data_IF_796925417735
#
_entry.id   IF_796925417735
#
_cell.length_a   1.000
_cell.length_b   1.000
_cell.length_c   1.000
_cell.angle_alpha   90.00
_cell.angle_beta   90.00
_cell.angle_gamma   90.00
#
_symmetry.space_group_name_H-M   'P 1'
#
loop_
_entity.id
_entity.type
_entity.pdbx_description
1 polymer ?
#
# COMPACT_ATOMS: atom_id res chain seq x y z
N UNK A 1 15.85 23.85 -24.58
CA UNK A 1 16.51 23.06 -23.50
C UNK A 1 14.99 22.48 -23.56
N UNK A 2 15.73 20.90 -23.18
CA UNK A 2 14.63 20.18 -22.69
C UNK A 2 14.12 20.38 -21.13
N UNK A 3 12.88 19.92 -21.18
CA UNK A 3 12.59 19.98 -19.86
C UNK A 3 11.35 18.97 -19.77
N UNK A 4 12.05 18.35 -18.18
CA UNK A 4 11.60 17.37 -17.61
C UNK A 4 10.94 17.12 -16.26
N UNK A 5 9.61 16.88 -15.91
CA UNK A 5 8.80 16.00 -14.72
C UNK A 5 9.44 14.93 -14.44
N UNK A 6 9.82 14.66 -13.35
CA UNK A 6 9.99 13.05 -12.71
C UNK A 6 8.77 12.47 -11.81
N UNK A 7 8.73 11.07 -12.25
CA UNK A 7 7.95 10.42 -11.43
C UNK A 7 9.05 9.28 -10.62
N UNK A 8 8.60 8.81 -9.80
CA UNK A 8 9.04 7.63 -9.17
C UNK A 8 7.71 7.04 -8.00
N UNK A 9 7.75 6.03 -8.09
CA UNK A 9 6.81 5.11 -6.91
C UNK A 9 7.19 4.19 -6.34
N UNK A 10 6.82 3.89 -4.99
CA UNK A 10 7.50 2.80 -4.30
C UNK A 10 5.82 2.36 -3.58
N UNK A 11 6.21 0.65 -2.94
CA UNK A 11 5.30 -0.23 -3.11
C UNK A 11 4.58 -0.38 -1.80
N UNK A 12 5.45 0.20 -0.56
CA UNK A 12 5.07 0.84 0.35
C UNK A 12 5.72 1.71 1.37
N UNK A 13 4.97 2.02 3.04
CA UNK A 13 5.75 2.92 3.59
C UNK A 13 6.96 2.29 4.20
N UNK A 14 7.16 0.85 4.06
CA UNK A 14 8.88 0.41 4.49
C UNK A 14 9.37 0.50 4.00
N UNK A 15 9.28 -0.01 2.07
CA UNK A 15 9.76 0.13 1.03
C UNK A 15 10.62 1.88 0.98
N UNK A 16 9.53 2.65 0.99
CA UNK A 16 9.90 4.02 1.19
C UNK A 16 11.11 4.00 2.49
N UNK A 17 10.73 3.61 3.11
CA UNK A 17 11.72 4.15 4.93
C UNK A 17 12.85 3.28 4.26
N UNK A 18 13.12 2.07 4.02
CA UNK A 18 14.59 1.44 3.17
C UNK A 18 15.06 2.10 2.19
N UNK A 19 14.58 2.76 1.58
CA UNK A 19 14.73 3.96 0.17
C UNK A 19 15.93 3.12 -0.69
N UNK A 20 15.90 1.89 -0.68
CA UNK A 20 16.71 1.02 -2.19
C UNK A 20 16.15 1.28 -3.04
N UNK A 21 14.60 1.02 -3.73
CA UNK A 21 13.80 1.02 -4.21
C UNK A 21 13.91 2.35 -4.87
N UNK A 22 13.35 3.07 -4.23
CA UNK A 22 13.99 4.71 -4.60
C UNK A 22 14.96 5.26 -5.11
N UNK A 23 16.00 4.61 -4.59
CA UNK A 23 17.49 5.10 -4.69
C UNK A 23 17.94 4.51 -5.89
N UNK A 24 17.43 3.32 -6.18
CA UNK A 24 17.44 2.57 -8.19
C UNK A 24 16.84 3.64 -8.74
N UNK A 25 15.72 4.14 -8.73
CA UNK A 25 14.92 5.10 -9.56
C UNK A 25 15.74 5.71 -9.69
N UNK A 26 16.06 6.51 -9.03
CA UNK A 26 17.24 8.01 -9.01
C UNK A 26 18.00 7.92 -9.58
N UNK A 27 19.13 6.50 -9.36
CA UNK A 27 20.04 6.42 -10.14
C UNK A 27 20.20 6.42 -11.73
N UNK A 28 19.11 5.44 -11.54
CA UNK A 28 18.75 5.08 -13.60
C UNK A 28 18.17 6.51 -13.79
N UNK A 29 17.32 6.86 -13.09
CA UNK A 29 16.70 8.58 -13.99
C UNK A 29 18.21 9.42 -13.97
N UNK A 30 19.56 9.11 -13.26
CA UNK A 30 20.69 10.08 -13.33
C UNK A 30 21.45 9.98 -14.25
N UNK A 31 21.77 8.34 -14.66
CA UNK A 31 22.52 8.07 -15.39
C UNK A 31 21.33 8.41 -16.89
N UNK A 32 20.38 8.02 -17.40
CA UNK A 32 19.35 9.26 -18.25
C UNK A 32 20.11 10.20 -18.70
N UNK A 33 19.64 11.28 -17.41
CA UNK A 33 20.14 12.40 -17.78
C UNK A 33 21.60 12.93 -18.16
N UNK A 34 22.73 11.99 -17.12
CA UNK A 34 23.84 12.35 -17.87
C UNK A 34 24.19 11.89 -19.41
N UNK A 35 23.90 10.86 -19.62
CA UNK A 35 24.55 10.08 -20.70
C UNK A 35 23.13 9.75 -22.25
N UNK A 36 22.42 10.19 -22.09
CA UNK A 36 21.18 9.92 -23.01
C UNK A 36 20.36 11.54 -22.73
N UNK A 37 20.36 12.38 -22.32
CA UNK A 37 20.19 13.65 -22.42
C UNK A 37 21.26 14.47 -23.37
N UNK A 38 21.22 15.07 -24.65
CA UNK A 38 21.39 15.60 -25.56
C UNK A 38 22.04 16.69 -25.63
N UNK A 39 21.16 17.72 -24.54
CA UNK A 39 21.16 18.77 -25.00
C UNK A 39 20.74 19.52 -23.07
N UNK A 40 21.52 20.65 -22.83
CA UNK A 40 21.05 21.30 -21.40
C UNK A 40 19.46 20.82 -20.96
N UNK A 41 19.23 20.75 -20.04
CA UNK A 41 18.25 19.83 -19.56
C UNK A 41 17.71 20.87 -18.51
N UNK A 42 16.54 20.72 -17.76
CA UNK A 42 15.65 21.70 -16.61
C UNK A 42 14.69 20.59 -16.28
N UNK A 43 14.78 20.57 -14.96
CA UNK A 43 13.74 19.35 -13.93
C UNK A 43 13.36 20.31 -13.35
N UNK A 44 11.77 20.44 -13.93
CA UNK A 44 10.28 21.25 -13.52
C UNK A 44 9.60 20.91 -12.35
N UNK A 45 9.57 19.61 -12.51
CA UNK A 45 9.11 18.89 -10.89
C UNK A 45 9.70 17.70 -10.43
N UNK A 46 9.21 17.20 -9.21
CA UNK A 46 9.52 15.91 -8.90
C UNK A 46 8.51 15.17 -8.33
N UNK A 47 7.77 14.05 -8.79
CA UNK A 47 6.65 13.68 -8.14
C UNK A 47 6.45 12.37 -7.90
N UNK A 48 6.05 11.90 -6.73
CA UNK A 48 6.23 10.44 -5.64
C UNK A 48 5.12 9.96 -5.27
N UNK A 49 4.51 8.69 -5.86
CA UNK A 49 3.50 8.23 -4.83
C UNK A 49 4.13 7.32 -3.88
N UNK A 50 3.19 6.95 -2.72
CA UNK A 50 3.87 5.54 -2.10
C UNK A 50 2.48 5.11 -2.17
N UNK A 51 2.49 3.76 -2.85
CA UNK A 51 1.36 2.86 -3.47
C UNK A 51 1.24 1.68 -1.88
N UNK A 52 0.18 2.77 -1.04
CA UNK A 52 -0.35 1.42 0.10
C UNK A 52 -1.15 0.02 0.12
N UNK A 53 -1.23 -0.39 -1.02
CA UNK A 53 -1.90 -1.11 -1.04
C UNK A 53 -3.98 -1.07 -1.03
N UNK A 54 -3.81 0.12 -0.32
CA UNK A 54 -5.59 0.15 -0.19
C UNK A 54 -5.84 1.45 -0.97
N UNK A 55 -5.27 1.92 -1.15
CA UNK A 55 -5.10 3.55 -2.13
C UNK A 55 -4.96 3.71 -3.36
N UNK A 56 -5.30 2.80 -4.81
CA UNK A 56 -5.45 3.06 -6.16
C UNK A 56 -5.19 4.34 -6.60
N UNK A 57 -5.21 5.31 -5.52
CA UNK A 57 -5.23 6.89 -6.33
C UNK A 57 -3.82 7.37 -6.55
N UNK A 58 -2.95 7.52 -7.64
CA UNK A 58 -1.94 8.60 -7.70
C UNK A 58 -2.15 9.95 -8.01
N UNK A 59 -2.31 10.76 -6.89
CA UNK A 59 -2.44 11.85 -6.95
C UNK A 59 -1.05 12.41 -7.41
N UNK A 60 0.01 12.31 -7.29
CA UNK A 60 1.31 12.57 -7.21
C UNK A 60 1.45 12.75 -9.03
N UNK A 61 0.83 11.75 -9.51
CA UNK A 61 1.30 11.11 -11.24
C UNK A 61 0.53 12.07 -11.91
N UNK A 62 -1.13 12.35 -11.29
CA UNK A 62 -2.08 13.48 -11.88
C UNK A 62 -1.34 15.01 -11.64
N UNK A 63 -0.44 15.07 -10.92
CA UNK A 63 -0.36 16.32 -10.93
C UNK A 63 0.79 16.46 -11.70
N UNK A 64 1.68 15.25 -11.78
CA UNK A 64 3.12 15.39 -12.92
C UNK A 64 2.40 15.47 -13.97
N UNK A 65 1.46 14.69 -14.39
CA UNK A 65 0.15 14.55 -15.97
C UNK A 65 -0.13 15.93 -15.93
N UNK A 66 -0.48 16.41 -15.47
CA UNK A 66 -1.18 18.00 -15.32
C UNK A 66 -0.15 19.46 -16.21
N UNK A 67 1.30 18.71 -15.17
CA UNK A 67 2.22 20.13 -15.03
C UNK A 67 3.03 19.37 -16.74
N UNK A 68 3.16 18.22 -16.88
CA UNK A 68 3.54 17.63 -18.62
C UNK A 68 3.05 18.25 -19.39
N UNK A 69 1.51 18.58 -19.83
CA UNK A 69 0.67 18.85 -20.41
C UNK A 69 0.29 20.08 -20.76
N UNK A 70 0.61 20.74 -19.64
CA UNK A 70 0.53 22.12 -19.19
C UNK A 70 1.66 23.07 -19.96
N UNK A 71 3.15 22.21 -19.61
CA UNK A 71 3.98 22.96 -19.80
C UNK A 71 5.33 22.12 -21.45
N UNK A 72 4.59 21.01 -21.79
CA UNK A 72 4.88 20.66 -23.27
C UNK A 72 6.35 19.78 -22.67
N UNK A 73 6.80 19.19 -21.17
CA UNK A 73 7.45 18.76 -20.65
C UNK A 73 7.77 17.69 -21.15
N UNK A 74 8.28 16.67 -20.75
CA UNK A 74 8.51 15.20 -20.62
C UNK A 74 8.17 14.79 -19.68
N UNK A 75 7.55 13.61 -19.24
CA UNK A 75 7.42 12.83 -18.25
C UNK A 75 8.87 11.77 -18.18
N UNK A 76 9.26 11.90 -17.20
CA UNK A 76 10.52 11.26 -17.09
C UNK A 76 10.64 9.85 -15.86
N UNK A 77 10.04 8.12 -16.50
CA UNK A 77 10.31 7.57 -15.55
C UNK A 77 11.44 6.41 -15.15
N UNK A 78 11.64 5.76 -14.26
CA UNK A 78 12.71 4.93 -14.14
C UNK A 78 12.53 3.84 -15.06
N UNK A 79 11.24 3.18 -15.11
CA UNK A 79 10.55 1.66 -15.76
C UNK A 79 9.31 1.95 -15.97
N UNK A 80 8.41 1.67 -16.27
CA UNK A 80 7.42 1.24 -17.16
C UNK A 80 6.50 0.83 -16.49
N UNK A 81 7.27 0.01 -14.91
CA UNK A 81 6.00 -0.38 -14.21
C UNK A 81 6.18 0.05 -13.18
N UNK A 82 6.81 1.16 -12.70
CA UNK A 82 6.67 2.55 -11.51
C UNK A 82 5.52 2.89 -12.13
N UNK A 83 5.20 3.44 -13.60
CA UNK A 83 4.03 4.06 -13.95
C UNK A 83 2.54 3.48 -13.98
N UNK A 84 2.53 2.03 -14.60
CA UNK A 84 1.41 1.59 -14.20
C UNK A 84 1.98 -0.60 -14.27
N UNK A 85 0.89 -1.29 -13.90
CA UNK A 85 0.77 -1.97 -13.69
C UNK A 85 0.00 -3.12 -15.33
N UNK A 86 -1.13 -1.96 -15.73
CA UNK A 86 -1.68 -1.69 -16.78
C UNK A 86 -1.49 -1.67 -17.96
N UNK A 87 -1.23 -2.66 -19.00
CA UNK A 87 -0.59 -2.11 -20.24
C UNK A 87 -2.03 -1.33 -21.09
N UNK A 88 -2.91 -1.07 -20.77
CA UNK A 88 -4.31 -0.42 -21.12
C UNK A 88 -3.75 1.22 -20.91
N UNK A 89 -3.05 1.20 -19.78
CA UNK A 89 -3.25 2.70 -19.29
C UNK A 89 -1.87 3.38 -19.76
N UNK A 90 -0.95 2.33 -19.95
CA UNK A 90 0.51 2.94 -20.61
C UNK A 90 0.50 3.19 -22.06
N UNK A 91 -0.63 2.29 -22.48
CA UNK A 91 -0.88 2.67 -24.30
C UNK A 91 -2.11 4.15 -24.05
N UNK A 92 -2.68 4.08 -23.23
CA UNK A 92 -4.01 5.49 -23.15
C UNK A 92 -2.85 6.44 -23.17
N UNK A 93 -1.65 6.45 -21.66
CA UNK A 93 -0.81 8.13 -21.92
C UNK A 93 0.19 8.63 -23.11
N UNK A 94 0.69 7.08 -24.09
CA UNK A 94 1.49 7.29 -24.37
C UNK A 94 0.45 7.24 -26.30
N UNK A 95 -0.49 7.28 -26.01
CA UNK A 95 -1.73 8.06 -27.35
C UNK A 95 -1.88 9.41 -27.21
N UNK A 96 -1.74 9.87 -25.68
CA UNK A 96 -2.11 10.92 -25.55
C UNK A 96 -1.08 11.99 -26.29
N UNK A 97 -1.19 12.70 -27.31
CA UNK A 97 -0.32 13.71 -28.13
C UNK A 97 0.47 15.18 -27.53
N UNK A 98 0.05 15.15 -26.05
CA UNK A 98 0.27 16.38 -24.68
C UNK A 98 1.24 15.64 -24.20
N UNK A 99 1.40 14.35 -24.04
CA UNK A 99 2.60 13.60 -23.20
C UNK A 99 3.38 13.02 -23.96
N UNK A 100 5.01 13.22 -23.25
CA UNK A 100 5.85 12.47 -24.25
C UNK A 100 6.76 11.88 -22.85
N UNK A 101 6.55 10.79 -23.38
CA UNK A 101 6.92 9.85 -22.58
C UNK A 101 8.56 9.71 -22.38
N UNK A 102 8.95 9.12 -21.81
CA UNK A 102 10.56 8.52 -21.56
C UNK A 102 10.86 7.55 -20.11
N UNK A 103 11.71 6.80 -20.70
CA UNK A 103 11.95 5.59 -19.65
C UNK A 103 13.23 5.57 -19.43
N UNK A 104 14.05 5.92 -18.33
CA UNK A 104 15.24 6.03 -18.12
C UNK A 104 16.27 4.50 -18.65
N UNK A 105 15.51 3.33 -18.43
CA UNK A 105 16.16 1.85 -18.82
C UNK A 105 15.82 1.74 -20.07
N UNK A 106 15.03 2.33 -21.09
CA UNK A 106 14.91 2.36 -21.91
C UNK A 106 15.21 3.72 -23.05
N UNK A 107 16.40 4.40 -23.08
CA UNK A 107 16.35 5.77 -22.99
C UNK A 107 16.70 5.92 -24.89
N UNK A 108 16.26 5.00 -25.27
CA UNK A 108 16.56 4.83 -26.93
C UNK A 108 15.19 4.09 -27.97
N UNK A 109 14.12 3.99 -26.85
CA UNK A 109 12.89 2.91 -27.38
C UNK A 109 11.95 4.09 -27.66
N UNK A 110 11.93 3.80 -28.86
CA UNK A 110 10.42 4.43 -29.66
C UNK A 110 8.86 4.07 -29.13
N UNK A 111 7.96 4.93 -29.64
CA UNK A 111 6.64 4.60 -28.85
C UNK A 111 6.46 3.13 -28.82
N UNK A 112 6.27 2.48 -30.60
CA UNK A 112 6.24 1.23 -30.98
C UNK A 112 6.79 -0.17 -29.68
N UNK A 113 7.79 0.32 -29.65
CA UNK A 113 9.09 -0.31 -28.67
C UNK A 113 8.12 -0.48 -27.33
N UNK A 114 8.14 0.67 -27.03
CA UNK A 114 7.25 0.74 -25.59
C UNK A 114 5.88 -0.05 -25.59
N UNK A 115 5.26 -0.02 -26.57
CA UNK A 115 4.02 -0.61 -26.29
C UNK A 115 4.38 -2.26 -26.23
N UNK A 116 5.22 -2.71 -27.36
CA UNK A 116 5.92 -4.00 -27.08
C UNK A 116 6.02 -4.60 -25.47
N UNK A 117 7.04 -3.65 -25.09
CA UNK A 117 7.25 -4.45 -23.36
C UNK A 117 6.40 -3.56 -22.46
N UNK A 118 5.37 -3.23 -22.48
CA UNK A 118 4.40 -3.48 -21.87
C UNK A 118 3.37 -4.19 -21.85
N UNK A 119 3.23 -4.78 -23.19
CA UNK A 119 2.42 -5.75 -23.34
C UNK A 119 3.36 -7.39 -23.08
N UNK A 120 4.74 -7.70 -23.09
CA UNK A 120 5.38 -7.93 -22.70
C UNK A 120 5.74 -8.41 -21.13
N UNK A 121 5.41 -7.49 -20.69
CA UNK A 121 5.77 -7.18 -19.10
C UNK A 121 4.35 -7.64 -18.40
N UNK A 122 2.73 -7.34 -18.90
CA UNK A 122 1.71 -7.60 -18.40
C UNK A 122 1.81 -9.37 -18.80
N UNK A 123 1.93 -10.05 -19.61
CA UNK A 123 2.27 -11.39 -20.31
C UNK A 123 3.01 -12.14 -19.25
N UNK A 124 3.91 -11.26 -18.78
CA UNK A 124 4.83 -11.96 -17.83
C UNK A 124 4.58 -12.22 -16.29
N UNK A 125 3.47 -11.51 -16.04
CA UNK A 125 3.28 -11.50 -14.65
C UNK A 125 1.64 -12.79 -14.73
N UNK A 126 1.11 -12.68 -16.03
CA UNK A 126 -0.14 -13.36 -15.72
C UNK A 126 0.55 -14.87 -15.47
N UNK A 127 1.47 -14.93 -16.68
CA UNK A 127 2.67 -16.25 -16.53
C UNK A 127 2.94 -16.74 -15.01
N UNK A 128 3.80 -15.58 -14.05
CA UNK A 128 3.78 -15.89 -12.83
C UNK A 128 2.64 -16.49 -12.17
N UNK A 129 1.35 -15.09 -12.06
CA UNK A 129 0.43 -15.73 -11.44
C UNK A 129 -0.04 -17.31 -11.92
N UNK A 130 -0.41 -17.51 -12.78
CA UNK A 130 -0.34 -18.66 -13.03
C UNK A 130 0.08 -19.85 -12.85
N UNK A 131 1.19 -19.95 -12.77
CA UNK A 131 2.20 -20.72 -12.16
C UNK A 131 2.57 -21.29 -10.81
N UNK A 132 1.91 -19.67 -9.85
CA UNK A 132 1.81 -19.85 -8.57
C UNK A 132 0.60 -19.88 -8.35
N UNK A 133 -0.64 -19.79 -8.97
CA UNK A 133 -1.92 -20.63 -8.18
C UNK A 133 -1.41 -22.32 -9.05
N UNK A 134 -1.35 -22.15 -9.77
CA UNK A 134 -0.87 -24.22 -10.39
C UNK A 134 -0.37 -24.78 -9.06
N UNK A 135 1.35 -23.73 -8.45
CA UNK A 135 1.70 -24.94 -7.53
C UNK A 135 0.79 -24.67 -6.10
N UNK A 136 0.44 -24.00 -5.76
CA UNK A 136 -1.12 -23.70 -4.38
C UNK A 136 -1.74 -24.48 -4.54
N UNK A 137 -2.29 -24.93 -6.04
CA UNK A 137 -3.12 -25.66 -5.97
C UNK A 137 -2.69 -27.23 -5.63
N UNK A 138 -1.50 -27.78 -6.30
CA UNK A 138 -0.58 -28.83 -6.17
C UNK A 138 -0.75 -28.70 -4.41
N UNK A 139 -0.59 -28.07 -3.81
CA UNK A 139 0.17 -27.89 -2.35
C UNK A 139 -1.01 -28.03 -1.55
N UNK A 140 -2.26 -27.66 -1.93
CA UNK A 140 -3.37 -27.64 -1.23
C UNK A 140 -3.74 -28.80 -1.29
N UNK A 141 -3.30 -30.21 -2.41
CA UNK A 141 -4.01 -31.31 -2.95
C UNK A 141 -3.42 -32.29 -1.85
N UNK A 142 -1.69 -31.77 -1.50
CA UNK A 142 -1.10 -32.61 -0.34
C UNK A 142 -1.52 -32.27 1.00
N UNK A 143 -2.47 -31.44 1.14
CA UNK A 143 -2.77 -30.86 2.36
C UNK A 143 -2.31 -30.22 2.98
N UNK A 144 -1.34 -28.97 2.31
CA UNK A 144 -0.68 -28.26 2.92
C UNK A 144 -1.53 -26.51 3.40
N UNK A 145 -1.65 -26.66 4.28
CA UNK A 145 -2.77 -25.57 5.23
C UNK A 145 -1.85 -24.00 4.34
N UNK A 146 -2.39 -23.40 3.43
CA UNK A 146 -1.98 -22.01 2.79
C UNK A 146 -2.44 -20.96 3.28
N UNK A 147 -1.88 -20.32 3.38
CA UNK A 147 -1.98 -18.92 4.02
C UNK A 147 -2.10 -19.10 5.79
N UNK A 148 -2.23 -18.05 6.55
CA UNK A 148 -2.05 -18.53 7.78
C UNK A 148 -0.43 -16.94 8.00
N UNK A 149 -0.77 -16.95 9.62
CA UNK A 149 0.14 -15.68 10.05
C UNK A 149 1.63 -16.83 10.59
N UNK A 150 2.60 -16.45 10.27
CA UNK A 150 3.88 -16.66 10.15
C UNK A 150 3.85 -17.37 12.17
N UNK A 151 4.71 -18.36 13.04
CA UNK A 151 4.56 -18.98 14.15
C UNK A 151 4.90 -17.98 15.25
N UNK A 152 5.80 -16.43 14.45
CA UNK A 152 6.17 -15.65 15.46
C UNK A 152 4.88 -14.64 15.80
N UNK A 153 3.78 -14.27 14.12
CA UNK A 153 2.67 -13.54 14.67
C UNK A 153 1.59 -14.20 15.12
N UNK A 154 1.73 -15.66 15.14
CA UNK A 154 0.76 -16.57 15.91
C UNK A 154 1.04 -16.10 17.57
N UNK A 155 1.76 -16.66 17.72
CA UNK A 155 2.64 -16.21 19.36
C UNK A 155 2.63 -14.73 20.21
N UNK A 156 2.60 -13.98 18.86
CA UNK A 156 1.96 -12.22 19.16
C UNK A 156 1.04 -12.04 19.44
N UNK A 157 0.21 -12.59 18.59
CA UNK A 157 -1.76 -12.44 18.18
C UNK A 157 -2.13 -13.48 20.00
N UNK A 158 -1.71 -14.72 20.25
CA UNK A 158 -2.13 -15.29 20.92
C UNK A 158 -1.58 -14.65 22.29
N UNK A 159 -0.32 -14.03 22.52
CA UNK A 159 -0.15 -13.54 24.13
C UNK A 159 -1.15 -12.04 23.71
N UNK A 160 -1.44 -11.45 22.68
CA UNK A 160 -2.08 -9.55 22.58
C UNK A 160 -3.61 -10.08 23.13
N UNK A 161 -3.93 -11.82 22.93
CA UNK A 161 -5.73 -11.83 22.76
C UNK A 161 -5.50 -12.41 24.25
N UNK A 162 -4.26 -13.45 24.98
CA UNK A 162 -4.44 -13.51 26.39
C UNK A 162 -4.52 -12.57 27.47
N UNK A 163 -3.64 -11.15 26.81
CA UNK A 163 -3.48 -10.58 27.18
C UNK A 163 -4.76 -9.41 27.70
N UNK A 164 -5.68 -9.54 26.59
CA UNK A 164 -7.36 -8.87 26.20
C UNK A 164 -8.25 -9.73 27.31
N UNK A 165 -8.07 -11.08 26.85
CA UNK A 165 -8.96 -11.97 27.97
C UNK A 165 -8.65 -11.59 29.48
N UNK A 166 -7.29 -11.40 30.04
CA UNK A 166 -7.43 -11.32 31.23
C UNK A 166 -7.67 -10.01 31.86
N UNK A 167 -7.52 -8.87 31.30
CA UNK A 167 -8.25 -7.64 30.98
C UNK A 167 -9.76 -7.56 31.05
N UNK A 168 -10.42 -8.19 30.30
CA UNK A 168 -12.05 -8.38 30.24
C UNK A 168 -12.07 -9.12 31.29
N UNK A 169 -11.43 -10.19 31.84
CA UNK A 169 -11.76 -10.97 32.91
C UNK A 169 -11.87 -9.92 35.03
N UNK A 170 -10.54 -9.07 34.86
CA UNK A 170 -10.87 -7.95 35.75
C UNK A 170 -12.20 -6.98 36.00
N UNK A 171 -12.18 -6.58 34.27
CA UNK A 171 -13.54 -5.59 34.61
C UNK A 171 -14.96 -6.14 34.41
N UNK A 172 -14.89 -7.60 34.32
CA UNK A 172 -15.67 -8.27 34.43
C UNK A 172 -16.52 -8.65 35.59
N UNK A 173 -15.62 -8.68 36.77
CA UNK A 173 -15.88 -8.85 38.09
C UNK A 173 -16.53 -7.61 38.64
N UNK A 174 -16.50 -6.48 38.23
CA UNK A 174 -17.36 -5.33 37.93
C UNK A 174 -18.46 -4.89 37.79
N UNK A 175 -18.34 -5.30 36.32
CA UNK A 175 -20.01 -5.51 35.39
C UNK A 175 -21.06 -6.54 35.81
N UNK A 176 -20.41 -7.80 35.98
CA UNK A 176 -21.45 -8.93 36.64
C UNK A 176 -22.19 -8.44 37.97
N UNK A 177 -21.72 -7.83 38.68
CA UNK A 177 -23.36 -7.67 40.35
C UNK A 177 -23.96 -6.08 39.61
N UNK A 178 -23.36 -5.59 38.70
CA UNK A 178 -24.39 -4.60 37.90
C UNK A 178 -24.98 -5.35 37.00
N UNK A 179 -24.83 -5.97 36.27
CA UNK A 179 -25.57 -7.07 35.61
C UNK A 179 -26.70 -7.38 36.01
N UNK A 180 -26.43 -8.05 37.54
CA UNK A 180 -27.57 -9.19 38.16
C UNK A 180 -28.38 -7.94 38.79
N UNK A 181 -27.82 -6.54 39.09
CA UNK A 181 -28.38 -5.89 39.54
C UNK A 181 -29.59 -5.16 38.87
N UNK A 182 -29.66 -5.72 37.57
CA UNK A 182 -30.41 -5.57 36.19
C UNK A 182 -30.01 -3.90 35.58
N UNK A 183 -29.03 -3.62 35.55
CA UNK A 183 -28.47 -2.17 35.04
C UNK A 183 -28.16 -2.43 33.84
N UNK A 184 -28.54 -1.20 32.56
CA UNK A 184 -28.21 -1.26 31.44
C UNK A 184 -26.84 -1.49 31.21
N UNK A 185 -26.65 -1.85 30.28
CA UNK A 185 -25.18 -1.72 29.26
C UNK A 185 -24.67 -0.09 29.37
N UNK A 186 -25.56 0.70 29.10
CA UNK A 186 -25.02 2.21 29.03
C UNK A 186 -25.29 2.21 30.30
N UNK A 187 -25.87 1.86 31.72
CA UNK A 187 -26.06 2.76 32.96
C UNK A 187 -24.01 2.25 33.44
N UNK A 188 -24.07 0.99 33.28
CA UNK A 188 -22.71 0.35 33.49
C UNK A 188 -21.37 1.18 32.63
N UNK A 189 -21.88 1.59 31.53
CA UNK A 189 -20.87 1.82 30.85
C UNK A 189 -20.20 3.79 31.69
N UNK A 190 -21.31 4.17 31.97
CA UNK A 190 -21.01 5.35 32.75
C UNK A 190 -20.67 4.95 34.03
N UNK A 191 -21.26 4.39 34.64
CA UNK A 191 -20.31 3.76 35.79
C UNK A 191 -19.00 3.82 36.25
N UNK A 192 -18.51 2.97 35.29
CA UNK A 192 -17.01 2.48 34.55
C UNK A 192 -16.69 3.59 34.78
N UNK A 193 -16.72 4.33 34.05
CA UNK A 193 -16.35 6.18 33.84
C UNK A 193 -15.97 7.41 34.83
N UNK A 194 -17.62 6.95 35.87
CA UNK A 194 -16.81 7.55 37.05
C UNK A 194 -15.99 7.09 37.82
N UNK A 195 -16.20 5.77 38.10
CA UNK A 195 -14.83 5.08 38.46
C UNK A 195 -13.52 5.26 38.29
N UNK A 196 -13.64 6.37 37.32
CA UNK A 196 -12.29 6.19 36.64
C UNK A 196 -11.47 5.34 35.94
N UNK A 197 -12.23 4.00 35.64
CA UNK A 197 -12.20 2.83 34.71
C UNK A 197 -11.69 3.10 33.47
N UNK A 198 -10.11 3.21 32.90
CA UNK A 198 -10.38 3.74 31.69
C UNK A 198 -10.26 2.10 30.52
N UNK A 199 -10.75 2.08 29.52
CA UNK A 199 -10.98 1.19 28.29
C UNK A 199 -9.35 0.40 28.44
N UNK A 200 -9.26 -0.33 27.34
CA UNK A 200 -7.49 -0.99 27.46
C UNK A 200 -6.81 -0.16 26.70
N UNK A 201 -7.85 1.11 25.36
CA UNK A 201 -7.23 2.01 25.22
C UNK A 201 -7.05 3.55 26.01
N UNK A 202 -7.41 3.51 26.89
CA UNK A 202 -7.56 4.89 27.51
C UNK A 202 -9.07 5.41 27.27
N UNK A 203 -10.09 5.23 26.49
CA UNK A 203 -10.98 5.82 25.93
C UNK A 203 -12.13 5.44 27.23
N UNK A 204 -12.95 6.55 27.03
CA UNK A 204 -14.51 6.07 27.30
C UNK A 204 -14.75 5.25 27.26
N UNK A 205 -16.03 4.92 28.30
CA UNK A 205 -16.94 3.48 27.74
C UNK A 205 -17.48 3.42 27.05
N UNK A 206 -18.69 2.39 26.57
CA UNK A 206 -19.65 2.67 25.51
C UNK A 206 -20.31 1.07 25.77
N UNK A 207 -21.35 1.12 25.77
CA UNK A 207 -22.39 0.19 25.90
C UNK A 207 -22.54 -1.23 24.82
N UNK A 208 -21.49 -0.80 23.63
CA UNK A 208 -20.94 -1.97 22.91
C UNK A 208 -20.02 -2.32 23.24
N UNK A 209 -18.99 -1.65 24.31
CA UNK A 209 -17.51 -2.47 24.60
C UNK A 209 -18.02 -2.94 26.46
N UNK A 210 -18.84 -2.89 27.01
CA UNK A 210 -19.64 -3.40 27.74
C UNK A 210 -20.03 -4.57 27.43
N UNK A 211 -20.57 -4.49 26.30
CA UNK A 211 -21.36 -5.98 26.08
C UNK A 211 -20.07 -6.95 24.95
N UNK A 212 -19.04 -6.56 24.79
CA UNK A 212 -18.19 -7.07 24.07
C UNK A 212 -17.08 -7.95 25.43
N UNK A 213 -17.05 -7.02 26.01
CA UNK A 213 -16.39 -7.44 27.79
C UNK A 213 -17.17 -8.62 28.26
N UNK A 214 -18.58 -8.41 28.43
CA UNK A 214 -19.05 -9.34 28.93
C UNK A 214 -19.26 -10.81 27.72
N UNK A 215 -18.94 -10.82 26.63
CA UNK A 215 -19.51 -11.34 25.81
C UNK A 215 -18.06 -12.53 25.74
N UNK A 216 -16.86 -11.85 25.97
CA UNK A 216 -15.39 -12.39 25.68
C UNK A 216 -15.10 -13.45 27.11
N UNK A 217 -16.02 -13.07 28.61
CA UNK A 217 -15.93 -14.13 29.43
C UNK A 217 -16.87 -15.25 29.70
N UNK A 218 -17.90 -15.68 28.68
CA UNK A 218 -18.46 -16.31 28.50
C UNK A 218 -17.99 -17.55 27.63
#
# INVERSE_FOLDING_TARGET
MLRYVIYTRVSTEDQGKSGLGLEAQERDIGIFLDRFSAVPYEIIGRFQDVDSGANNGRPELNKALALVRKTGAELLIAKLDRLSRKVSFIATLMDDPKVKLRVAQMPQADKFQLHIYAALAEQERTFISERTKAALRVAKERGVKLGGMRDATMKRNVAIQAKADAEAAKVMKLIAPMREAGASLSQIARTLDEMGIATSRGGKWTAMQVSRVARRTV
#
